data_IF_035595418789
#
_entry.id   IF_035595418789
#
_cell.length_a   1.000
_cell.length_b   1.000
_cell.length_c   1.000
_cell.angle_alpha   90.00
_cell.angle_beta   90.00
_cell.angle_gamma   90.00
#
_symmetry.space_group_name_H-M   'P 1'
#
loop_
_entity.id
_entity.type
_entity.pdbx_description
1 polymer ?
#
# COMPACT_ATOMS: atom_id res chain seq x y z
N UNK A 1 -2.10 16.78 19.55
CA UNK A 1 -1.20 15.42 19.25
C UNK A 1 -0.15 15.50 18.31
N UNK A 2 1.30 15.26 19.17
CA UNK A 2 2.33 14.52 18.13
C UNK A 2 2.62 13.66 17.07
N UNK A 3 2.54 13.85 16.06
CA UNK A 3 2.31 13.05 14.66
C UNK A 3 3.54 12.23 14.91
N UNK A 4 3.77 11.23 14.97
CA UNK A 4 4.70 10.20 14.67
C UNK A 4 5.51 9.95 14.03
N UNK A 5 6.76 10.33 13.60
CA UNK A 5 7.71 10.24 12.71
C UNK A 5 7.44 8.80 12.12
N UNK A 6 7.58 9.21 10.27
CA UNK A 6 6.97 8.41 9.49
C UNK A 6 8.34 7.55 9.10
N UNK A 7 8.38 6.22 9.08
CA UNK A 7 9.85 5.25 8.38
C UNK A 7 9.08 4.96 6.84
N UNK A 8 10.24 5.35 6.21
CA UNK A 8 10.47 4.62 4.64
C UNK A 8 10.24 2.87 4.73
N UNK A 9 10.96 2.69 5.66
CA UNK A 9 11.32 0.90 5.29
C UNK A 9 9.73 0.16 6.11
N UNK A 10 9.31 0.96 6.91
CA UNK A 10 8.05 0.02 7.52
C UNK A 10 6.68 0.50 6.25
N UNK A 11 6.67 1.25 5.61
CA UNK A 11 6.25 1.88 4.60
C UNK A 11 6.19 0.60 3.52
N UNK A 12 7.53 0.29 3.28
CA UNK A 12 7.40 -0.53 2.03
C UNK A 12 7.86 -1.91 2.57
N UNK A 13 8.05 -1.98 3.45
CA UNK A 13 7.55 -3.33 4.12
C UNK A 13 6.26 -3.98 4.46
N UNK A 14 5.51 -3.16 4.67
CA UNK A 14 3.89 -3.51 4.29
C UNK A 14 3.63 -3.57 3.41
N UNK A 15 3.95 -2.77 2.33
CA UNK A 15 3.79 -2.95 0.54
C UNK A 15 4.13 -4.09 0.22
N UNK A 16 5.81 -4.95 0.54
CA UNK A 16 5.80 -5.61 -0.07
C UNK A 16 4.81 -6.93 0.96
N UNK A 17 4.57 -7.50 1.80
CA UNK A 17 4.26 -8.64 2.48
C UNK A 17 3.07 -8.48 2.73
N UNK A 18 2.01 -7.60 2.24
CA UNK A 18 1.15 -7.25 2.87
C UNK A 18 0.00 -6.40 1.57
N UNK A 19 0.79 -6.88 -0.04
CA UNK A 19 0.14 -5.96 -1.05
C UNK A 19 -1.60 -5.95 -0.81
N UNK A 20 -1.92 -5.16 -1.68
CA UNK A 20 -3.67 -4.91 -1.58
C UNK A 20 -4.42 -4.91 -0.21
N UNK A 21 -4.09 -4.98 0.82
CA UNK A 21 -4.23 -4.62 1.72
C UNK A 21 -4.33 -3.30 2.55
N UNK A 22 -3.76 -2.40 1.66
CA UNK A 22 -3.96 -0.72 2.03
C UNK A 22 -3.57 -0.16 2.77
N UNK A 23 -2.74 -1.63 3.95
CA UNK A 23 -2.05 -0.96 5.10
C UNK A 23 -0.52 0.15 4.79
N UNK A 24 -0.08 0.17 3.43
CA UNK A 24 0.83 1.21 3.65
C UNK A 24 0.14 2.27 3.40
N UNK A 25 -0.99 2.66 2.65
CA UNK A 25 -1.39 3.76 2.82
C UNK A 25 -2.29 4.25 4.24
N UNK A 26 -2.57 3.03 4.70
CA UNK A 26 -3.13 3.68 6.29
C UNK A 26 -1.94 4.11 7.23
N UNK A 27 -0.88 3.52 6.89
CA UNK A 27 0.27 3.93 7.40
C UNK A 27 0.47 5.33 7.31
N UNK A 28 0.57 5.78 6.21
CA UNK A 28 0.91 7.45 6.09
C UNK A 28 -0.31 8.19 6.55
N UNK A 29 -1.46 7.70 5.96
CA UNK A 29 -3.04 8.63 6.09
C UNK A 29 -3.46 8.43 7.17
N UNK A 30 -3.39 7.46 7.87
CA UNK A 30 -4.26 7.05 9.08
C UNK A 30 -5.70 5.75 8.30
N UNK A 31 -7.03 6.05 9.15
CA UNK A 31 -7.58 5.32 9.16
C UNK A 31 -8.87 6.17 7.95
N UNK A 32 -8.44 6.78 8.21
CA UNK A 32 -9.10 7.85 6.82
C UNK A 32 -8.55 8.25 5.75
N UNK A 33 -7.60 7.36 5.36
CA UNK A 33 -7.12 7.11 3.74
C UNK A 33 -7.98 6.29 2.94
N UNK A 34 -8.62 7.06 1.91
CA UNK A 34 -9.20 7.06 0.55
C UNK A 34 -9.27 5.41 0.10
N UNK A 35 -7.82 5.85 -0.04
CA UNK A 35 -7.07 4.94 -0.96
C UNK A 35 -6.76 3.59 -0.03
N UNK A 36 -6.36 3.91 0.80
CA UNK A 36 -6.27 2.24 1.83
C UNK A 36 -7.47 1.48 2.04
N UNK A 37 -8.66 2.13 1.99
CA UNK A 37 -9.99 1.75 1.73
C UNK A 37 -10.49 0.71 0.43
N UNK A 38 -9.72 1.63 -0.93
CA UNK A 38 -10.33 1.38 -2.16
C UNK A 38 -9.28 -0.27 -2.08
N UNK A 39 -8.39 -0.03 -2.03
CA UNK A 39 -7.26 -1.02 -1.62
C UNK A 39 -7.33 -2.23 -0.88
N UNK A 40 -8.35 -1.94 0.27
CA UNK A 40 -8.85 -3.22 1.27
C UNK A 40 -10.03 -3.85 -0.03
N UNK A 41 -10.94 -3.23 -0.19
CA UNK A 41 -12.62 -3.52 -0.60
C UNK A 41 -12.08 -4.17 -2.06
N UNK A 42 -11.09 -3.99 -2.73
CA UNK A 42 -10.44 -4.35 -4.11
C UNK A 42 -9.99 -5.79 -3.99
N UNK A 43 -9.35 -5.54 -2.78
CA UNK A 43 -8.49 -7.06 -2.36
C UNK A 43 -10.08 -8.35 -1.85
N UNK A 44 -10.69 -7.57 -1.43
CA UNK A 44 -11.89 -8.51 -0.37
C UNK A 44 -12.71 -9.06 -1.52
N UNK A 45 -13.17 -8.09 -2.90
CA UNK A 45 -13.65 -8.03 -4.00
C UNK A 45 -13.27 -8.94 -4.72
N UNK A 46 -11.76 -9.34 -4.88
CA UNK A 46 -11.18 -10.31 -5.23
C UNK A 46 -11.21 -11.56 -5.02
N UNK A 47 -10.64 -11.89 -3.59
CA UNK A 47 -11.14 -12.69 -3.27
C UNK A 47 -12.16 -13.65 -3.21
N UNK A 48 -13.40 -12.54 -3.41
CA UNK A 48 -14.80 -13.30 -3.93
C UNK A 48 -14.92 -13.56 -4.88
N UNK A 49 -14.30 -12.88 -6.25
CA UNK A 49 -14.57 -13.54 -7.12
C UNK A 49 -13.47 -14.69 -7.53
N UNK A 50 -12.65 -14.91 -7.05
CA UNK A 50 -11.98 -16.36 -6.86
C UNK A 50 -12.75 -17.17 -5.86
N UNK A 51 -12.89 -17.32 -4.98
CA UNK A 51 -14.10 -18.27 -4.47
C UNK A 51 -15.53 -18.36 -5.60
N UNK A 52 -15.50 -17.20 -6.12
CA UNK A 52 -16.86 -17.69 -6.61
C UNK A 52 -16.73 -18.84 -8.29
N UNK A 53 -15.80 -18.01 -8.89
CA UNK A 53 -14.85 -19.20 -9.95
C UNK A 53 -14.76 -20.40 -9.28
N UNK A 54 -14.40 -20.38 -8.16
CA UNK A 54 -14.43 -22.03 -7.46
C UNK A 54 -15.15 -22.69 -7.65
N UNK A 55 -16.56 -22.12 -7.29
CA UNK A 55 -17.90 -22.74 -7.14
C UNK A 55 -18.33 -23.02 -8.23
N UNK A 56 -18.54 -21.75 -9.20
CA UNK A 56 -19.35 -21.89 -10.40
C UNK A 56 -18.34 -21.29 -11.30
N UNK A 57 -17.29 -22.39 -12.09
CA UNK A 57 -16.99 -21.70 -13.33
C UNK A 57 -16.88 -21.14 -14.35
N UNK A 58 -18.30 -22.44 -14.56
CA UNK A 58 -19.66 -22.01 -16.04
C UNK A 58 -19.75 -20.74 -16.90
N UNK A 59 -19.67 -19.65 -15.40
CA UNK A 59 -20.31 -18.34 -16.31
C UNK A 59 -20.62 -17.33 -15.60
N UNK A 60 -19.73 -16.82 -14.25
CA UNK A 60 -19.31 -15.66 -13.26
C UNK A 60 -18.73 -14.73 -14.24
N UNK A 61 -19.27 -13.59 -15.21
CA UNK A 61 -18.41 -12.62 -15.55
C UNK A 61 -18.06 -11.49 -14.27
N UNK A 62 -19.25 -11.72 -13.83
CA UNK A 62 -19.28 -10.59 -11.99
C UNK A 62 -18.05 -11.21 -11.47
N UNK A 63 -17.92 -12.61 -11.79
CA UNK A 63 -16.89 -12.94 -10.55
C UNK A 63 -14.74 -12.56 -11.21
N UNK A 64 -15.53 -12.69 -12.60
CA UNK A 64 -14.19 -12.10 -13.16
C UNK A 64 -13.85 -10.75 -13.10
N UNK A 65 -14.64 -9.73 -13.14
CA UNK A 65 -14.56 -8.63 -12.68
C UNK A 65 -13.86 -8.18 -11.68
N UNK A 66 -14.57 -8.75 -10.52
CA UNK A 66 -14.32 -9.05 -8.67
C UNK A 66 -12.30 -9.64 -8.76
N UNK A 67 -12.29 -10.40 -9.10
CA UNK A 67 -10.29 -10.59 -9.74
C UNK A 67 -9.69 -9.92 -10.49
N UNK A 68 -9.97 -9.19 -11.18
CA UNK A 68 -9.74 -8.03 -11.89
C UNK A 68 -9.37 -6.61 -10.88
N UNK A 69 -10.00 -6.94 -10.25
CA UNK A 69 -10.16 -5.30 -8.80
C UNK A 69 -8.77 -5.96 -7.94
N UNK A 70 -9.40 -7.12 -7.60
CA UNK A 70 -8.66 -7.44 -6.74
C UNK A 70 -6.96 -7.26 -7.07
N UNK A 71 -6.34 -7.83 -8.00
CA UNK A 71 -5.46 -7.76 -8.69
C UNK A 71 -4.73 -6.34 -9.17
N UNK A 72 -5.77 -5.62 -9.11
CA UNK A 72 -5.43 -4.29 -9.41
C UNK A 72 -4.77 -3.36 -8.55
N UNK A 73 -5.67 -3.62 -7.15
CA UNK A 73 -5.38 -3.46 -5.48
C UNK A 73 -3.83 -4.22 -5.24
N UNK A 74 -3.49 -5.24 -5.40
CA UNK A 74 -2.16 -6.31 -5.36
C UNK A 74 -1.11 -4.84 -6.23
N UNK A 75 -1.45 -5.06 -7.32
CA UNK A 75 -0.21 -3.55 -8.76
C UNK A 75 -0.50 -2.56 -7.98
N UNK A 76 -1.61 -2.35 -7.61
CA UNK A 76 -1.23 -0.68 -6.90
C UNK A 76 -0.39 -0.50 -5.56
N UNK A 77 -0.39 -1.65 -4.37
CA UNK A 77 0.20 -1.47 -3.51
C UNK A 77 1.73 -1.46 -3.65
N UNK A 78 2.23 -2.67 -4.94
CA UNK A 78 3.67 -2.45 -5.40
C UNK A 78 3.89 -1.81 -5.92
N UNK A 79 2.82 -1.10 -6.84
CA UNK A 79 3.24 0.24 -7.66
C UNK A 79 3.82 1.45 -7.02
N UNK A 80 3.07 1.77 -5.83
CA UNK A 80 3.19 2.36 -4.38
C UNK A 80 4.38 2.74 -4.05
N UNK A 81 4.43 1.37 -3.28
CA UNK A 81 5.70 0.49 -2.51
C UNK A 81 7.27 1.22 -3.31
N UNK A 82 7.16 1.05 -4.61
CA UNK A 82 8.24 1.32 -5.72
C UNK A 82 8.45 2.74 -5.76
N UNK A 83 7.38 3.57 -6.27
CA UNK A 83 7.62 5.54 -6.09
C UNK A 83 7.97 5.25 -5.15
N UNK A 84 6.82 5.32 -3.39
CA UNK A 84 7.59 5.99 -2.28
C UNK A 84 8.79 5.70 -1.82
N UNK A 85 9.32 4.31 -1.74
CA UNK A 85 10.12 3.75 -1.33
C UNK A 85 11.53 4.40 -2.30
N UNK A 86 11.57 4.41 -3.09
CA UNK A 86 12.49 4.88 -4.21
C UNK A 86 12.47 6.44 -4.01
N UNK A 87 11.46 7.15 -3.47
CA UNK A 87 11.78 8.39 -3.51
C UNK A 87 12.93 9.00 -2.66
N UNK A 88 13.50 10.27 -3.03
CA UNK A 88 14.35 10.74 -2.44
C UNK A 88 14.34 11.00 -0.77
N UNK A 89 14.54 10.73 0.35
CA UNK A 89 14.67 11.22 1.36
C UNK A 89 14.41 12.58 2.11
N UNK A 90 14.43 13.65 1.13
CA UNK A 90 14.75 15.29 1.79
C UNK A 90 13.10 15.32 1.18
N UNK A 91 12.59 14.64 0.06
CA UNK A 91 10.98 14.55 -0.40
C UNK A 91 10.28 14.45 0.54
N UNK A 92 10.51 13.04 0.96
CA UNK A 92 9.68 12.53 1.74
C UNK A 92 9.28 12.81 3.26
N UNK A 93 10.73 13.60 3.43
CA UNK A 93 10.26 14.22 4.99
C UNK A 93 9.70 15.65 4.74
N UNK A 94 10.16 16.39 3.86
CA UNK A 94 9.26 17.56 3.29
C UNK A 94 7.85 17.07 3.21
N UNK A 95 7.33 15.93 2.88
CA UNK A 95 5.63 15.76 2.57
C UNK A 95 5.06 14.96 3.84
N UNK A 96 5.91 13.97 4.91
CA UNK A 96 5.29 13.02 5.58
C UNK A 96 5.83 13.23 7.10
N UNK A 97 7.23 14.30 7.38
CA UNK A 97 7.80 14.81 8.21
C UNK A 97 7.95 15.95 8.71
N UNK A 98 7.56 16.91 7.56
CA UNK A 98 7.67 18.12 8.07
C UNK A 98 7.71 18.57 9.51
N UNK A 99 7.14 18.43 10.34
CA UNK A 99 7.46 18.53 11.65
C UNK A 99 8.83 18.73 12.69
N UNK A 100 9.26 17.63 12.02
CA UNK A 100 10.66 16.93 12.49
C UNK A 100 12.01 17.49 11.90
N UNK A 101 11.36 18.71 10.88
CA UNK A 101 12.76 19.39 10.36
C UNK A 101 13.91 19.93 11.27
N UNK A 102 15.05 19.35 11.17
CA UNK A 102 16.26 19.77 11.95
C UNK A 102 16.11 19.05 13.51
N UNK A 103 15.13 17.89 13.58
CA UNK A 103 15.31 17.06 15.00
C UNK A 103 16.09 15.97 14.66
N UNK A 104 15.21 15.37 13.18
CA UNK A 104 14.97 14.19 12.93
C UNK A 104 15.29 14.22 11.14
N UNK A 105 16.32 13.04 10.59
CA UNK A 105 16.16 13.29 9.11
C UNK A 105 15.80 11.53 8.86
N UNK A 106 15.17 11.21 7.14
CA UNK A 106 15.19 10.07 7.13
C UNK A 106 16.32 9.91 6.40
N UNK A 107 16.87 8.92 6.83
CA UNK A 107 18.37 7.83 5.98
C UNK A 107 17.71 6.63 5.74
N UNK A 108 17.14 6.56 4.59
CA UNK A 108 16.82 5.40 3.62
C UNK A 108 18.11 3.99 3.44
N UNK A 109 18.53 3.50 3.65
CA UNK A 109 19.38 2.51 3.65
C UNK A 109 18.65 1.71 2.72
N UNK A 110 19.76 0.63 2.48
CA UNK A 110 19.48 -0.68 1.43
C UNK A 110 18.36 -1.28 1.83
N UNK A 111 17.98 -1.59 3.27
CA UNK A 111 16.62 -2.11 3.41
C UNK A 111 15.31 -2.00 2.46
N UNK A 112 15.25 -0.38 2.58
CA UNK A 112 14.33 0.02 1.62
C UNK A 112 14.41 -0.23 0.33
N UNK A 113 15.40 -0.42 -0.11
CA UNK A 113 15.64 -0.74 -1.87
C UNK A 113 15.65 -2.51 -2.22
N UNK A 114 15.54 -3.13 -1.32
CA UNK A 114 15.40 -4.09 -0.83
C UNK A 114 13.84 -4.68 -1.08
N UNK A 115 13.42 -3.65 -0.16
CA UNK A 115 11.82 -4.19 -0.14
C UNK A 115 10.66 -3.48 -1.14
N UNK A 116 11.59 -3.23 -2.42
CA UNK A 116 10.47 -2.40 -3.44
C UNK A 116 10.67 -3.60 -4.27
#
# INVERSE_FOLDING_TARGET
MSTPFRSKLIFSALGLFLPGTGFNCFYLLGIKSFWGWIQLTSLIAGILGFLLLNTSPESSAAAWVLIVLGFIALEASWLSTIVFGLRPDEKWDAQFNASFQGKQKTESGWPVVICV
#
